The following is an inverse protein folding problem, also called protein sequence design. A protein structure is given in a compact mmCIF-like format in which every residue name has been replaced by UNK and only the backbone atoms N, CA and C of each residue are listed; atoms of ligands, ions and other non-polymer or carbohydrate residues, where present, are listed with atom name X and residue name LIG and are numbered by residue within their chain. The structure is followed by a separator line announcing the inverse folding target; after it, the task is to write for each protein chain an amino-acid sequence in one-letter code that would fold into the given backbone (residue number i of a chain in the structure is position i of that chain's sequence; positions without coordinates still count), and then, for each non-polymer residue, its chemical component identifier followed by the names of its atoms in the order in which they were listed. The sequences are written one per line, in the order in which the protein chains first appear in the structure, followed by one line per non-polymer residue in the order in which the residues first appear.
data_IF_555601240172
#
_entry.id   IF_555601240172
#
_cell.length_a   1.000
_cell.length_b   1.000
_cell.length_c   1.000
_cell.angle_alpha   90.00
_cell.angle_beta   90.00
_cell.angle_gamma   90.00
#
_symmetry.space_group_name_H-M   'P 1'
#
loop_
_entity.id
_entity.type
_entity.pdbx_description
1 polymer ?
#
# COMPACT_ATOMS: atom_id res chain seq x y z
N UNK A 1 1.37 9.59 -32.09
CA UNK A 1 0.60 9.29 -30.77
C UNK A 1 1.29 9.89 -29.71
N UNK A 2 0.56 10.40 -29.13
CA UNK A 2 1.02 10.96 -27.62
C UNK A 2 0.17 9.88 -26.95
N UNK A 3 0.86 9.10 -26.14
CA UNK A 3 0.36 8.17 -25.25
C UNK A 3 -0.53 8.71 -23.80
N UNK A 4 -1.86 8.15 -23.60
CA UNK A 4 -2.86 8.85 -22.53
C UNK A 4 -1.54 9.03 -21.51
N UNK A 5 -1.88 9.85 -20.59
CA UNK A 5 -0.89 10.56 -19.47
C UNK A 5 -1.26 9.10 -18.32
N UNK A 6 -0.09 8.39 -17.50
CA UNK A 6 -0.57 7.59 -16.84
C UNK A 6 -0.61 8.76 -15.37
N UNK A 7 -2.25 8.03 -14.95
CA UNK A 7 -2.53 8.70 -13.28
C UNK A 7 -1.68 7.39 -11.96
N UNK A 8 -0.81 8.78 -11.45
CA UNK A 8 -0.68 8.19 -10.07
C UNK A 8 -1.32 8.14 -8.99
N UNK A 9 -1.10 7.01 -8.33
CA UNK A 9 -1.68 6.32 -7.28
C UNK A 9 -1.45 6.36 -6.27
N UNK A 10 -1.07 6.78 -4.84
CA UNK A 10 -0.77 6.95 -3.82
C UNK A 10 -1.60 6.43 -2.67
N UNK A 11 -1.68 4.97 -2.54
CA UNK A 11 -2.70 4.50 -1.52
C UNK A 11 -1.89 4.40 0.12
N UNK A 12 -2.63 5.31 0.89
CA UNK A 12 -2.03 5.67 2.19
C UNK A 12 -2.87 4.64 3.15
N UNK A 13 -1.64 3.80 4.09
CA UNK A 13 -2.92 3.38 5.31
C UNK A 13 -1.83 3.65 6.82
N UNK A 14 -2.33 3.87 7.85
CA UNK A 14 -1.57 3.78 9.08
C UNK A 14 -0.80 2.42 9.49
N UNK A 15 -1.17 1.52 9.11
CA UNK A 15 -0.24 0.18 9.69
C UNK A 15 -0.59 -1.03 8.13
N UNK A 16 0.11 -2.08 8.06
CA UNK A 16 0.17 -2.67 7.19
C UNK A 16 -0.34 -4.65 8.24
N UNK A 17 -1.15 -4.53 9.15
CA UNK A 17 -1.17 -5.43 10.44
C UNK A 17 -2.67 -6.34 9.33
N UNK A 18 -2.44 -7.30 9.53
CA UNK A 18 -3.44 -8.30 9.62
C UNK A 18 -5.61 -7.55 9.80
N UNK A 19 -6.45 -7.07 8.64
CA UNK A 19 -7.16 -6.74 8.93
C UNK A 19 -8.24 -6.29 7.92
N UNK A 20 -9.10 -6.18 7.93
CA UNK A 20 -10.36 -5.94 6.74
C UNK A 20 -9.64 -4.26 5.75
N UNK A 21 -9.38 -3.43 6.67
CA UNK A 21 -9.22 -2.22 5.76
C UNK A 21 -7.57 -2.36 5.26
N UNK A 22 -6.43 -3.36 5.49
CA UNK A 22 -5.22 -3.82 4.96
C UNK A 22 -5.73 -4.27 3.70
N UNK A 23 -6.52 -5.59 3.88
CA UNK A 23 -7.27 -6.28 2.93
C UNK A 23 -7.78 -5.60 1.82
N UNK A 24 -8.43 -4.95 1.90
CA UNK A 24 -9.15 -3.84 0.81
C UNK A 24 -8.39 -3.33 0.11
N UNK A 25 -7.12 -2.58 1.16
CA UNK A 25 -6.25 -1.24 0.45
C UNK A 25 -5.87 -2.78 -0.50
N UNK A 26 -4.91 -3.51 -0.31
CA UNK A 26 -3.86 -4.57 -1.09
C UNK A 26 -4.92 -5.00 -2.18
N UNK A 27 -6.17 -5.42 -2.09
CA UNK A 27 -6.97 -6.09 -2.92
C UNK A 27 -7.64 -4.74 -4.14
N UNK A 28 -7.06 -3.44 -3.68
CA UNK A 28 -7.31 -2.15 -4.54
C UNK A 28 -6.18 -2.14 -5.61
N UNK A 29 -5.19 -2.05 -4.49
CA UNK A 29 -3.47 -2.07 -5.10
C UNK A 29 -3.48 -2.98 -6.41
N UNK A 30 -4.00 -4.40 -5.90
CA UNK A 30 -3.58 -5.31 -6.55
C UNK A 30 -4.52 -4.76 -8.37
N UNK A 31 -6.11 -4.41 -8.07
CA UNK A 31 -7.01 -3.81 -9.28
C UNK A 31 -6.43 -3.15 -9.89
N UNK A 32 -5.77 -2.13 -9.36
CA UNK A 32 -5.09 -1.16 -10.11
C UNK A 32 -3.99 -1.65 -10.81
N UNK A 33 -3.18 -2.13 -10.04
CA UNK A 33 -1.73 -2.75 -10.97
C UNK A 33 -2.48 -3.67 -12.63
N UNK A 34 -3.48 -3.93 -12.45
CA UNK A 34 -3.93 -4.90 -13.69
C UNK A 34 -4.15 -4.01 -14.86
N UNK A 35 -4.08 -2.67 -14.32
CA UNK A 35 -4.44 -1.75 -15.69
C UNK A 35 -3.52 -0.60 -15.86
N UNK A 36 -3.17 -0.83 -17.19
CA UNK A 36 -1.54 0.27 -17.61
C UNK A 36 -1.96 1.83 -17.35
N UNK A 37 -3.08 2.13 -17.27
CA UNK A 37 -3.46 3.65 -17.19
C UNK A 37 -2.44 4.02 -15.62
N UNK A 38 -2.76 3.23 -14.77
CA UNK A 38 -2.11 3.52 -13.49
C UNK A 38 -0.96 3.31 -13.10
N UNK A 39 0.24 4.00 -12.26
CA UNK A 39 1.15 3.63 -11.35
C UNK A 39 0.66 3.90 -9.98
N UNK A 40 0.55 2.59 -9.48
CA UNK A 40 0.14 2.34 -7.39
C UNK A 40 1.41 2.51 -7.31
N UNK A 41 1.39 2.88 -5.78
CA UNK A 41 2.36 3.08 -4.86
C UNK A 41 1.44 2.91 -3.67
N UNK A 42 1.54 1.73 -2.39
CA UNK A 42 1.50 1.87 -1.34
C UNK A 42 2.25 2.46 0.01
N UNK A 43 1.87 3.32 0.50
CA UNK A 43 2.47 4.05 1.72
C UNK A 43 1.99 3.84 2.84
N UNK A 44 2.75 3.15 3.86
CA UNK A 44 2.29 2.55 5.17
C UNK A 44 3.32 2.87 6.29
N UNK A 45 2.58 2.83 7.63
CA UNK A 45 3.49 2.73 8.49
C UNK A 45 3.92 1.44 9.00
N UNK A 46 5.32 0.78 9.82
CA UNK A 46 5.65 -0.44 9.90
C UNK A 46 4.01 -1.46 10.30
N UNK A 47 4.75 -2.99 10.18
CA UNK A 47 3.25 -3.60 10.02
C UNK A 47 3.63 -4.38 11.76
N UNK A 48 3.90 -3.25 13.19
CA UNK A 48 3.78 -3.32 14.54
C UNK A 48 2.26 -3.85 14.94
N UNK A 49 2.54 -5.54 15.05
CA UNK A 49 0.58 -5.75 16.17
C UNK A 49 1.13 -7.27 16.42
N UNK A 50 0.14 -7.41 17.39
CA UNK A 50 0.45 -8.87 17.31
C UNK A 50 -0.83 -9.61 16.85
N UNK A 51 -1.53 -8.92 15.34
CA UNK A 51 -2.59 -9.53 14.23
C UNK A 51 -1.24 -10.26 13.35
N UNK A 52 0.17 -9.87 12.80
CA UNK A 52 0.69 -10.20 11.52
C UNK A 52 0.91 -9.00 11.00
N UNK A 53 1.84 -9.74 9.91
CA UNK A 53 1.77 -8.52 9.09
C UNK A 53 1.14 -8.60 7.29
N UNK A 54 1.01 -7.87 6.74
CA UNK A 54 0.74 -8.11 5.37
C UNK A 54 1.29 -7.22 3.88
N UNK A 55 2.58 -6.82 4.68
CA UNK A 55 3.70 -6.15 3.65
C UNK A 55 4.30 -7.18 2.97
N UNK A 56 4.25 -8.79 3.66
CA UNK A 56 5.06 -10.00 2.49
C UNK A 56 3.95 -10.30 1.40
N UNK A 57 2.66 -9.96 1.62
CA UNK A 57 1.54 -10.25 0.20
C UNK A 57 1.76 -8.92 -0.51
N UNK A 58 2.12 -7.70 0.24
CA UNK A 58 2.29 -6.64 -0.89
C UNK A 58 3.43 -6.78 -1.83
N UNK A 59 4.47 -7.62 -1.36
CA UNK A 59 5.68 -7.35 -2.41
C UNK A 59 5.42 -8.95 -3.18
N UNK A 60 4.64 -9.77 -2.41
CA UNK A 60 4.23 -10.78 -3.63
C UNK A 60 3.45 -10.63 -4.65
N UNK A 61 2.49 -9.40 -4.49
CA UNK A 61 1.91 -8.54 -5.50
C UNK A 61 2.52 -8.03 -6.31
N UNK A 62 3.75 -7.82 -6.08
CA UNK A 62 4.27 -6.66 -7.23
C UNK A 62 3.79 -5.14 -6.93
N UNK A 63 3.49 -4.58 -5.60
CA UNK A 63 2.85 -3.34 -5.08
C UNK A 63 4.29 -2.78 -5.00
N UNK A 64 4.67 -1.48 -5.51
CA UNK A 64 5.89 -1.46 -4.40
C UNK A 64 4.83 -0.60 -3.37
N UNK A 65 5.97 -0.38 -2.39
CA UNK A 65 5.70 -0.21 -0.70
C UNK A 65 6.82 0.79 -0.23
N UNK A 66 6.36 2.01 0.14
CA UNK A 66 6.97 2.65 1.28
C UNK A 66 6.91 2.71 2.20
N UNK A 67 7.82 2.48 3.85
CA UNK A 67 7.23 2.21 4.66
C UNK A 67 7.96 3.62 5.21
N UNK A 68 7.05 4.03 6.38
CA UNK A 68 7.20 5.75 7.13
C UNK A 68 7.51 5.41 8.05
N UNK A 69 8.63 5.28 8.80
CA UNK A 69 8.95 4.79 10.33
C UNK A 69 7.99 5.40 11.44
N UNK A 70 7.57 7.17 10.93
CA UNK A 70 6.92 8.01 11.79
C UNK A 70 5.16 7.97 11.71
N UNK A 71 5.15 7.15 10.89
CA UNK A 71 3.43 6.90 10.84
C UNK A 71 3.28 5.72 11.30
N UNK A 72 2.80 6.14 12.84
CA UNK A 72 1.93 5.20 14.03
C UNK A 72 1.46 5.79 14.57
N UNK A 73 0.26 4.90 15.54
CA UNK A 73 -0.59 5.43 16.33
C UNK A 73 -0.18 6.51 17.29
N UNK A 74 1.03 6.01 18.35
CA UNK A 74 1.67 6.97 18.93
C UNK A 74 2.14 8.04 18.28
N UNK A 75 2.05 9.57 19.14
CA UNK A 75 2.65 10.73 18.13
C UNK A 75 3.98 10.52 18.60
N UNK A 76 4.85 10.81 17.67
CA UNK A 76 6.20 10.14 17.65
C UNK A 76 7.01 11.16 16.93
N UNK A 77 7.26 12.50 17.79
CA UNK A 77 8.04 13.27 17.23
C UNK A 77 9.21 13.94 17.28
#
# INVERSE_FOLDING_TARGET
MVGTPVIRVAHIITRMILGGAQENTLLTCRGLLEHPEYEVHLVTGPAIGPEGELLGEAERLGIPVTIVPEMRREIHP
#
